data_IF_565352259779
#
_entry.id   IF_565352259779
#
_cell.length_a   1.000
_cell.length_b   1.000
_cell.length_c   1.000
_cell.angle_alpha   90.00
_cell.angle_beta   90.00
_cell.angle_gamma   90.00
#
_symmetry.space_group_name_H-M   'P 1'
#
loop_
_entity.id
_entity.type
_entity.pdbx_description
1 polymer ?
#
# COMPACT_ATOMS: atom_id res chain seq x y z
N UNK A 1 -9.94 -10.13 15.49
CA UNK A 1 -10.36 -10.17 14.24
C UNK A 1 -8.50 -9.71 13.38
N UNK A 2 -8.23 -10.78 12.44
CA UNK A 2 -6.86 -10.09 11.56
C UNK A 2 -7.80 -9.52 10.26
N UNK A 3 -9.27 -9.15 10.23
CA UNK A 3 -9.91 -8.44 8.99
C UNK A 3 -9.96 -6.96 9.02
N UNK A 4 -9.74 -6.42 7.87
CA UNK A 4 -9.58 -4.91 8.11
C UNK A 4 -10.94 -4.53 9.14
N UNK A 5 -10.77 -3.40 10.08
CA UNK A 5 -11.30 -2.80 10.58
C UNK A 5 -11.03 -1.03 10.48
N UNK A 6 -12.03 -0.27 9.75
CA UNK A 6 -11.84 1.24 9.19
C UNK A 6 -12.31 1.66 10.41
N UNK A 7 -12.72 1.80 11.94
CA UNK A 7 -12.91 2.40 12.72
C UNK A 7 -12.04 2.26 14.12
N UNK A 8 -11.25 1.14 13.55
CA UNK A 8 -10.16 0.78 14.91
C UNK A 8 -8.33 0.52 14.07
N UNK A 9 -8.70 0.67 12.87
CA UNK A 9 -7.62 0.75 12.59
C UNK A 9 -7.35 1.68 11.38
N UNK A 10 -6.02 2.29 12.09
CA UNK A 10 -6.00 3.82 11.19
C UNK A 10 -4.77 4.31 10.99
N UNK A 11 -4.50 5.35 9.47
CA UNK A 11 -3.34 5.70 8.70
C UNK A 11 -1.61 5.57 9.75
N UNK A 12 -2.66 6.36 11.17
CA UNK A 12 -1.16 7.20 12.09
C UNK A 12 -0.89 5.76 12.76
N UNK A 13 -2.13 4.72 12.90
CA UNK A 13 -1.41 3.49 13.77
C UNK A 13 -0.30 2.86 13.07
N UNK A 14 -0.99 3.08 11.48
CA UNK A 14 0.46 2.33 10.65
C UNK A 14 1.54 2.75 10.91
N UNK A 15 1.38 3.91 10.73
CA UNK A 15 3.00 4.93 10.69
C UNK A 15 3.65 4.64 11.82
N UNK A 16 2.60 4.97 13.00
CA UNK A 16 3.42 4.03 14.65
C UNK A 16 4.07 3.00 14.42
N UNK A 17 2.99 1.90 13.81
CA UNK A 17 4.28 0.76 13.52
C UNK A 17 5.24 0.70 13.01
N UNK A 18 5.41 1.74 11.58
CA UNK A 18 6.50 1.54 11.25
C UNK A 18 8.06 2.49 11.38
N UNK A 19 7.85 3.32 12.93
CA UNK A 19 8.53 4.17 12.73
C UNK A 19 9.95 3.05 13.65
N UNK A 20 11.31 3.52 13.44
CA UNK A 20 12.56 2.72 13.45
C UNK A 20 12.52 1.82 12.79
N UNK A 21 11.85 1.48 11.45
CA UNK A 21 12.05 0.63 10.10
C UNK A 21 12.46 1.63 8.69
N UNK A 22 12.96 0.75 8.13
CA UNK A 22 12.78 1.39 6.56
C UNK A 22 11.94 1.65 5.95
N UNK A 23 10.96 1.50 6.14
CA UNK A 23 9.83 1.96 5.78
C UNK A 23 9.03 3.10 6.73
N UNK A 24 9.99 3.84 7.26
CA UNK A 24 9.38 5.07 7.98
C UNK A 24 9.72 6.13 6.58
N UNK A 25 8.57 7.00 7.06
CA UNK A 25 8.42 8.02 5.61
C UNK A 25 8.96 7.95 4.82
N UNK A 26 8.90 6.90 4.19
CA UNK A 26 9.27 6.44 2.97
C UNK A 26 8.05 6.46 2.00
N UNK A 27 8.11 7.11 0.86
CA UNK A 27 7.53 6.38 -0.47
C UNK A 27 8.11 5.41 -1.49
N UNK A 28 6.89 4.97 -2.14
CA UNK A 28 7.21 4.06 -3.18
C UNK A 28 6.34 4.36 -4.41
N UNK A 29 6.63 4.38 -5.62
CA UNK A 29 5.43 4.16 -6.48
C UNK A 29 4.70 3.48 -6.65
N UNK A 30 3.52 3.67 -7.02
CA UNK A 30 2.46 3.05 -7.49
C UNK A 30 2.45 2.28 -8.85
N UNK A 31 3.05 2.52 -9.56
CA UNK A 31 3.23 2.05 -10.61
C UNK A 31 2.12 2.48 -12.09
N UNK A 32 1.58 4.09 -10.94
CA UNK A 32 0.49 4.75 -11.99
C UNK A 32 1.23 5.72 -12.24
N UNK A 33 0.72 6.53 -13.49
CA UNK A 33 1.26 8.31 -14.01
C UNK A 33 -0.03 8.74 -13.60
N UNK A 34 0.05 10.20 -13.21
CA UNK A 34 -0.86 11.53 -13.38
C UNK A 34 -0.29 11.83 -13.98
N UNK A 35 -0.97 12.81 -14.53
CA UNK A 35 -0.65 14.04 -15.18
C UNK A 35 -1.07 15.28 -14.66
N UNK A 36 0.36 15.65 -14.18
CA UNK A 36 0.16 16.75 -13.47
C UNK A 36 0.04 18.15 -13.97
N UNK A 37 -1.21 18.85 -14.35
CA UNK A 37 -1.76 20.06 -15.18
C UNK A 37 -0.56 21.03 -15.08
N UNK A 38 0.13 21.27 -15.82
CA UNK A 38 1.29 22.57 -15.90
C UNK A 38 0.29 23.87 -15.51
N UNK A 39 1.44 24.36 -15.06
CA UNK A 39 1.19 25.85 -14.56
C UNK A 39 1.15 26.76 -15.77
N UNK A 40 0.13 27.63 -16.02
CA UNK A 40 -0.15 29.18 -16.68
C UNK A 40 -0.82 29.97 -15.96
N UNK A 41 0.43 30.50 -14.80
CA UNK A 41 0.36 31.54 -14.16
C UNK A 41 0.94 32.98 -14.72
N UNK A 42 -0.18 33.48 -15.86
CA UNK A 42 -0.03 34.87 -16.40
C UNK A 42 0.78 36.16 -16.13
N UNK A 43 0.16 36.12 -14.39
CA UNK A 43 0.06 37.27 -14.05
C UNK A 43 1.02 37.31 -12.19
N UNK A 44 1.57 36.46 -12.80
CA UNK A 44 2.46 35.85 -11.31
C UNK A 44 2.20 35.90 -9.97
N UNK A 45 0.92 35.28 -9.87
CA UNK A 45 0.07 35.67 -8.57
C UNK A 45 0.22 34.12 -7.73
N UNK A 46 1.07 32.96 -8.57
CA UNK A 46 0.79 31.70 -8.07
C UNK A 46 0.00 30.75 -8.07
N UNK A 47 -0.90 31.07 -8.95
CA UNK A 47 -2.40 30.73 -9.03
C UNK A 47 -2.67 30.22 -10.38
N UNK A 48 -2.95 29.43 -10.76
CA UNK A 48 -3.81 29.25 -12.26
C UNK A 48 -5.19 29.34 -12.58
N UNK A 49 -5.92 30.68 -12.99
CA UNK A 49 -7.06 31.04 -12.24
C UNK A 49 -7.93 31.50 -14.12
N UNK A 50 -8.97 32.39 -13.44
CA UNK A 50 -9.88 33.20 -14.52
C UNK A 50 -8.98 34.07 -15.06
N UNK A 51 -7.93 35.10 -14.30
CA UNK A 51 -7.51 35.85 -14.02
C UNK A 51 -6.32 35.68 -15.46
N UNK A 52 -5.90 34.57 -15.21
CA UNK A 52 -4.53 34.28 -16.59
C UNK A 52 -5.52 34.03 -17.87
N UNK A 53 -6.86 33.36 -17.88
CA UNK A 53 -7.61 32.61 -18.83
C UNK A 53 -7.79 34.30 -19.50
N UNK A 54 -8.57 34.84 -18.90
CA UNK A 54 -8.42 36.78 -19.06
C UNK A 54 -7.49 37.30 -19.71
N UNK A 55 -6.35 36.92 -19.20
CA UNK A 55 -5.40 37.53 -20.05
C UNK A 55 -4.81 36.97 -21.06
N UNK A 56 -4.95 35.93 -21.48
CA UNK A 56 -4.25 34.97 -22.58
C UNK A 56 -5.39 34.94 -23.35
N UNK A 57 -6.97 35.77 -22.93
CA UNK A 57 -7.48 35.99 -24.30
C UNK A 57 -7.75 37.27 -24.84
N UNK A 58 -7.12 37.81 -23.66
CA UNK A 58 -7.05 39.29 -24.00
C UNK A 58 -5.74 39.39 -25.22
N UNK A 59 -4.61 39.05 -24.69
CA UNK A 59 -3.26 38.78 -25.88
C UNK A 59 -3.74 38.21 -26.92
N UNK A 60 -4.27 37.14 -26.98
CA UNK A 60 -5.02 36.38 -28.29
C UNK A 60 -5.94 37.58 -29.32
N UNK A 61 -6.72 38.38 -28.50
CA UNK A 61 -7.31 38.99 -29.15
C UNK A 61 -7.13 40.41 -29.57
N UNK A 62 -5.51 40.45 -29.59
CA UNK A 62 -4.39 41.75 -29.57
C UNK A 62 -4.89 42.95 -28.60
N UNK A 63 -5.96 42.71 -27.83
CA UNK A 63 -6.09 43.96 -26.46
C UNK A 63 -4.62 44.34 -25.64
N UNK A 64 -3.95 43.09 -25.59
CA UNK A 64 -2.72 43.47 -24.26
C UNK A 64 -1.63 42.80 -25.67
N UNK A 65 -0.69 43.66 -25.17
CA UNK A 65 0.73 43.95 -26.29
C UNK A 65 1.34 42.99 -25.61
N UNK A 66 1.78 42.17 -24.54
CA UNK A 66 2.71 41.78 -23.94
C UNK A 66 2.01 40.41 -23.13
N UNK A 67 2.60 39.40 -23.15
CA UNK A 67 2.35 38.07 -21.56
C UNK A 67 3.43 38.52 -20.89
N UNK A 68 4.97 39.00 -20.81
CA UNK A 68 6.21 39.10 -20.24
C UNK A 68 6.50 37.85 -20.58
N UNK A 69 7.00 37.20 -18.97
CA UNK A 69 7.42 35.83 -18.76
C UNK A 69 6.52 35.06 -18.86
N UNK A 70 5.04 35.24 -18.89
CA UNK A 70 4.19 33.84 -19.21
C UNK A 70 4.07 33.74 -20.77
N UNK A 71 4.99 34.10 -21.25
CA UNK A 71 4.93 33.91 -23.05
C UNK A 71 5.31 32.57 -23.14
N UNK A 72 6.54 32.34 -22.30
CA UNK A 72 6.64 30.59 -22.76
C UNK A 72 6.15 29.62 -21.70
N UNK A 73 4.75 29.53 -21.21
CA UNK A 73 4.04 28.55 -20.79
C UNK A 73 2.81 28.49 -21.43
N UNK A 74 2.33 30.03 -22.34
CA UNK A 74 1.25 30.33 -23.27
C UNK A 74 0.61 29.39 -23.93
N UNK A 75 1.49 29.38 -24.70
CA UNK A 75 1.64 27.50 -25.87
C UNK A 75 1.10 26.35 -25.32
N UNK A 76 -0.70 26.45 -25.33
CA UNK A 76 -1.21 25.52 -24.27
C UNK A 76 -1.58 23.95 -25.24
N UNK A 77 -1.58 24.32 -26.16
CA UNK A 77 -1.66 23.46 -27.49
C UNK A 77 -0.56 22.66 -27.85
N UNK A 78 0.45 23.35 -27.55
CA UNK A 78 2.17 23.28 -28.46
C UNK A 78 1.97 23.47 -29.79
N UNK A 79 1.31 24.19 -30.29
CA UNK A 79 1.30 24.17 -32.17
C UNK A 79 2.52 25.04 -32.46
N UNK A 80 3.30 26.15 -31.51
CA UNK A 80 3.94 26.80 -31.49
C UNK A 80 3.06 28.68 -31.90
N UNK A 81 2.22 28.86 -31.42
CA UNK A 81 1.34 29.80 -31.78
C UNK A 81 1.07 29.66 -30.28
N UNK A 82 0.40 31.17 -29.75
CA UNK A 82 -0.11 31.69 -29.10
C UNK A 82 -1.56 32.42 -29.12
N UNK A 83 -2.84 31.69 -29.44
CA UNK A 83 -4.11 32.00 -30.04
C UNK A 83 -5.18 32.01 -29.37
N UNK A 84 -6.45 31.85 -29.52
CA UNK A 84 -7.57 31.70 -29.08
C UNK A 84 -8.04 30.35 -28.46
N UNK A 85 -6.99 29.54 -29.30
CA UNK A 85 -7.54 28.46 -28.71
C UNK A 85 -6.44 27.60 -27.29
N UNK A 86 -5.60 28.56 -27.23
CA UNK A 86 -4.86 28.24 -26.04
C UNK A 86 -5.97 28.87 -24.69
N UNK A 87 -6.14 29.95 -25.04
CA UNK A 87 -7.36 31.01 -23.91
C UNK A 87 -8.38 29.83 -23.63
N UNK A 88 -8.87 29.25 -24.55
CA UNK A 88 -10.43 28.18 -24.62
C UNK A 88 -9.42 26.72 -23.92
N UNK A 89 -8.23 26.07 -23.92
CA UNK A 89 -7.58 25.60 -23.01
C UNK A 89 -7.78 26.00 -21.71
N UNK A 90 -7.22 27.03 -21.31
CA UNK A 90 -7.26 27.67 -20.11
C UNK A 90 -8.24 28.09 -19.46
N UNK A 91 -9.59 28.71 -19.87
CA UNK A 91 -10.62 28.54 -19.99
C UNK A 91 -12.04 27.19 -19.09
N UNK A 92 -11.25 26.11 -19.87
CA UNK A 92 -12.15 24.64 -20.25
C UNK A 92 -11.60 24.33 -18.37
N UNK A 93 -9.89 24.63 -18.08
CA UNK A 93 -9.08 23.97 -17.32
C UNK A 93 -9.55 24.68 -15.91
N UNK A 94 -9.46 25.67 -15.94
CA UNK A 94 -10.10 26.94 -14.92
C UNK A 94 -11.83 26.64 -14.37
N UNK A 95 -12.35 26.67 -15.72
CA UNK A 95 -14.05 25.80 -15.48
C UNK A 95 -14.38 24.67 -15.10
N UNK A 96 -13.21 23.48 -14.80
CA UNK A 96 -13.30 22.45 -14.37
C UNK A 96 -13.65 21.34 -15.19
N UNK A 97 -13.91 21.70 -16.95
CA UNK A 97 -14.46 20.89 -17.63
C UNK A 97 -13.24 20.14 -18.83
N UNK A 98 -11.68 20.47 -17.87
CA UNK A 98 -10.50 20.00 -18.65
C UNK A 98 -9.77 19.62 -16.89
N UNK A 99 -9.04 18.45 -17.11
CA UNK A 99 -8.22 18.03 -15.72
C UNK A 99 -6.40 18.39 -15.83
N UNK A 100 -6.40 19.09 -17.39
CA UNK A 100 -4.67 19.49 -17.18
C UNK A 100 -4.80 20.24 -18.41
N UNK A 101 -3.45 20.97 -18.14
CA UNK A 101 -2.85 22.28 -19.40
C UNK A 101 -1.82 22.26 -19.71
N UNK A 102 -1.23 22.75 -21.20
CA UNK A 102 -0.21 22.83 -21.38
C UNK A 102 0.82 21.35 -21.27
N UNK A 103 1.87 22.09 -21.67
CA UNK A 103 3.22 20.18 -21.06
C UNK A 103 2.91 19.90 -20.10
N UNK A 104 1.97 18.31 -19.97
CA UNK A 104 1.65 17.58 -18.85
C UNK A 104 3.00 16.87 -18.42
N UNK A 105 3.53 16.94 -17.78
CA UNK A 105 4.19 16.02 -17.20
C UNK A 105 4.26 14.88 -16.60
N UNK A 106 4.11 13.61 -17.26
CA UNK A 106 3.83 12.25 -16.23
C UNK A 106 4.60 12.16 -15.20
N UNK A 107 3.73 12.45 -14.20
CA UNK A 107 5.07 12.06 -12.91
C UNK A 107 3.94 10.40 -12.26
N UNK A 108 4.95 10.22 -11.49
CA UNK A 108 4.80 8.65 -10.91
C UNK A 108 3.64 9.06 -9.60
N UNK A 109 2.84 8.72 -9.26
CA UNK A 109 1.98 8.56 -8.12
C UNK A 109 2.66 7.80 -7.50
N UNK A 110 3.05 8.03 -6.28
CA UNK A 110 3.94 7.63 -5.06
C UNK A 110 2.69 7.84 -3.80
N UNK A 111 2.88 6.83 -2.90
CA UNK A 111 2.32 6.60 -1.81
C UNK A 111 3.43 6.50 -0.90
N UNK A 112 3.28 6.37 0.50
CA UNK A 112 3.90 6.26 1.48
C UNK A 112 3.67 4.49 2.07
N UNK A 113 4.79 4.37 2.57
CA UNK A 113 4.44 2.67 3.01
C UNK A 113 3.52 2.46 3.48
N UNK A 114 2.90 3.55 4.70
CA UNK A 114 2.01 3.38 5.31
C UNK A 114 0.22 3.43 4.92
N UNK A 115 0.28 4.16 3.78
CA UNK A 115 -0.27 4.22 3.00
C UNK A 115 -0.66 3.26 1.94
N UNK A 116 0.06 2.49 1.59
CA UNK A 116 0.35 1.36 1.09
C UNK A 116 -0.35 0.36 1.41
N UNK A 117 0.07 0.10 2.82
CA UNK A 117 -0.17 -1.62 3.62
C UNK A 117 -2.11 -1.02 4.07
N UNK A 118 -2.68 0.17 3.85
CA UNK A 118 -3.76 0.73 4.21
C UNK A 118 -4.66 0.40 3.00
N UNK A 119 -4.17 0.70 2.05
CA UNK A 119 -4.79 0.37 0.37
C UNK A 119 -5.04 -1.09 -0.23
N UNK A 120 -3.96 -2.10 0.95
CA UNK A 120 -3.21 -3.32 1.20
C UNK A 120 -5.08 -4.08 1.45
N UNK A 121 -5.44 -3.16 2.94
CA UNK A 121 -6.54 -3.64 3.93
C UNK A 121 -7.49 -3.36 3.52
N UNK A 122 -8.15 -2.40 2.66
CA UNK A 122 -9.11 -2.25 1.93
C UNK A 122 -9.42 -2.87 0.87
N UNK A 123 -9.03 -3.10 0.32
CA UNK A 123 -8.41 -4.13 -1.11
C UNK A 123 -8.59 -5.46 -0.73
N UNK A 124 -8.33 -5.75 0.28
CA UNK A 124 -8.64 -7.22 0.19
C UNK A 124 -9.09 -7.65 1.88
N UNK A 125 -9.62 -6.91 2.79
CA UNK A 125 -10.45 -6.93 3.45
C UNK A 125 -9.58 -7.50 4.92
N UNK A 126 -7.70 -7.09 4.99
CA UNK A 126 -7.09 -7.80 6.19
C UNK A 126 -6.11 -6.89 6.98
N UNK A 127 -6.60 -6.51 7.98
CA UNK A 127 -5.46 -5.83 8.99
C UNK A 127 -4.66 -5.04 8.42
N UNK A 128 -4.06 -3.72 8.11
CA UNK A 128 -2.94 -3.59 7.98
C UNK A 128 -1.95 -3.68 9.23
N UNK A 129 -2.27 -3.78 10.09
CA UNK A 129 -1.50 -3.87 11.39
C UNK A 129 -1.07 -5.36 11.31
N UNK A 130 -1.70 -6.30 11.20
CA UNK A 130 -1.34 -7.62 10.62
C UNK A 130 -0.12 -7.64 9.30
N UNK A 131 -0.53 -7.01 8.36
CA UNK A 131 0.34 -6.52 7.40
C UNK A 131 2.00 -6.42 7.68
N UNK A 132 1.99 -5.02 8.46
CA UNK A 132 2.80 -4.68 8.80
C UNK A 132 3.45 -5.07 9.86
N UNK A 133 3.16 -6.04 10.72
CA UNK A 133 3.73 -7.06 11.96
C UNK A 133 4.41 -8.32 10.87
N UNK A 134 3.52 -8.45 9.88
CA UNK A 134 3.63 -9.97 9.43
C UNK A 134 5.35 -9.59 8.55
N UNK A 135 5.34 -8.41 7.76
CA UNK A 135 6.56 -7.63 7.30
C UNK A 135 7.72 -7.52 7.92
N UNK A 136 7.68 -6.62 9.21
CA UNK A 136 8.83 -6.58 10.22
C UNK A 136 9.23 -8.28 10.49
N UNK A 137 8.00 -9.03 10.67
CA UNK A 137 9.00 -10.46 11.42
C UNK A 137 9.49 -11.47 10.14
N UNK A 138 9.15 -11.17 8.84
CA UNK A 138 9.64 -11.59 7.87
C UNK A 138 10.78 -11.09 7.70
N UNK A 139 11.45 -9.88 7.22
CA UNK A 139 12.61 -8.81 6.56
C UNK A 139 13.26 -8.64 7.78
N UNK A 140 12.88 -8.20 8.70
CA UNK A 140 13.30 -7.23 10.12
C UNK A 140 12.90 -5.69 10.32
N UNK A 141 13.12 -4.81 10.94
CA UNK A 141 13.14 -3.57 10.44
C UNK A 141 14.33 -2.99 9.90
N UNK A 142 15.38 -3.17 9.79
CA UNK A 142 16.33 -2.89 8.74
C UNK A 142 16.56 -3.59 7.29
N UNK A 143 15.12 -4.12 6.92
CA UNK A 143 14.89 -4.62 5.37
C UNK A 143 15.59 -6.00 5.39
N UNK A 144 15.50 -6.56 4.38
CA UNK A 144 16.53 -7.92 3.96
C UNK A 144 16.68 -7.52 2.93
N UNK A 145 17.48 -8.99 1.87
CA UNK A 145 17.70 -9.31 0.58
C UNK A 145 16.40 -9.20 -0.43
N UNK A 146 15.27 -9.94 0.35
CA UNK A 146 14.36 -10.13 -0.12
C UNK A 146 13.16 -8.65 -0.61
N UNK A 147 13.50 -7.55 -0.02
CA UNK A 147 12.86 -6.68 -0.43
C UNK A 147 14.24 -5.53 -0.77
N UNK A 148 15.03 -5.47 -1.06
CA UNK A 148 16.38 -4.64 -1.82
C UNK A 148 15.81 -4.29 -2.99
N UNK A 149 15.51 -5.15 -3.05
CA UNK A 149 14.97 -4.64 -5.21
C UNK A 149 16.35 -5.25 -6.20
N UNK A 150 17.96 -5.24 -5.28
CA UNK A 150 19.44 -5.03 -6.08
C UNK A 150 19.67 -6.90 -5.80
N UNK A 151 19.03 -7.96 -5.88
CA UNK A 151 19.50 -9.09 -5.41
C UNK A 151 19.57 -9.29 -7.00
N UNK A 152 21.09 -10.06 -7.03
CA UNK A 152 21.64 -10.25 -8.26
C UNK A 152 20.62 -11.39 -8.66
N UNK A 153 20.61 -11.00 -10.01
CA UNK A 153 19.46 -11.91 -10.97
C UNK A 153 17.99 -11.61 -10.35
N UNK A 154 17.38 -10.97 -9.62
CA UNK A 154 16.85 -10.39 -9.33
C UNK A 154 16.10 -9.40 -9.03
N UNK A 155 16.90 -8.51 -9.92
CA UNK A 155 17.02 -6.76 -9.92
C UNK A 155 15.25 -6.45 -9.94
N UNK A 156 14.97 -5.53 -9.22
CA UNK A 156 13.29 -4.75 -9.16
C UNK A 156 12.51 -5.74 -9.08
N UNK A 157 12.81 -6.79 -8.21
CA UNK A 157 11.66 -8.06 -7.49
C UNK A 157 12.11 -7.77 -6.21
N UNK A 158 10.60 -7.82 -5.51
CA UNK A 158 10.22 -7.34 -4.08
C UNK A 158 9.63 -8.95 -3.68
N UNK A 159 10.10 -9.34 -1.91
CA UNK A 159 8.95 -9.60 -1.72
C UNK A 159 8.89 -9.59 0.01
N UNK A 160 8.25 -8.93 0.47
CA UNK A 160 7.92 -8.38 1.81
C UNK A 160 7.05 -9.52 3.21
N UNK A 161 6.97 -10.98 2.07
CA UNK A 161 6.00 -11.72 2.59
C UNK A 161 7.10 -13.09 3.14
N UNK A 162 7.87 -12.95 2.55
CA UNK A 162 8.75 -14.27 2.17
C UNK A 162 8.14 -15.16 2.04
N UNK A 163 7.05 -15.07 0.95
CA UNK A 163 6.31 -16.09 0.36
C UNK A 163 7.05 -16.85 -0.44
N UNK A 164 7.02 -18.60 -0.81
CA UNK A 164 7.58 -19.36 -0.92
C UNK A 164 9.16 -19.29 -0.79
N UNK A 165 9.38 -19.25 0.51
CA UNK A 165 11.05 -19.04 0.93
C UNK A 165 10.82 -20.99 1.45
N UNK A 166 10.93 -21.64 0.46
CA UNK A 166 10.95 -23.24 1.13
C UNK A 166 12.71 -23.03 1.68
N UNK A 167 12.85 -24.09 2.98
CA UNK A 167 14.20 -24.42 3.05
C UNK A 167 14.87 -25.06 2.20
N UNK A 168 16.40 -24.51 2.02
CA UNK A 168 17.13 -24.77 1.13
C UNK A 168 18.34 -23.93 1.16
N UNK A 169 19.55 -24.12 0.87
CA UNK A 169 20.50 -22.67 0.93
C UNK A 169 20.67 -21.60 0.68
N UNK A 170 19.37 -21.51 0.19
CA UNK A 170 19.03 -20.16 -0.17
C UNK A 170 17.46 -19.67 -0.15
N UNK A 171 16.41 -19.49 1.09
CA UNK A 171 15.89 -19.25 1.31
C UNK A 171 15.31 -17.90 0.42
N UNK A 172 15.79 -16.93 0.69
CA UNK A 172 15.85 -15.68 -0.09
C UNK A 172 15.08 -15.75 -1.79
N UNK A 173 16.43 -16.84 -2.05
CA UNK A 173 16.55 -17.04 -3.77
C UNK A 173 15.23 -17.77 -3.93
N UNK A 174 14.53 -18.82 -3.35
CA UNK A 174 13.29 -19.23 -3.99
C UNK A 174 12.07 -18.41 -3.63
N UNK A 175 12.45 -17.34 -2.64
CA UNK A 175 10.86 -16.53 -2.36
C UNK A 175 11.11 -15.47 -3.33
N UNK A 176 12.23 -15.16 -4.01
CA UNK A 176 12.41 -14.02 -4.97
C UNK A 176 11.92 -14.42 -6.60
N UNK A 177 12.50 -15.79 -6.84
CA UNK A 177 11.92 -16.54 -7.97
C UNK A 177 10.76 -16.76 -8.07
N UNK A 178 9.65 -16.96 -6.85
CA UNK A 178 8.38 -17.32 -6.64
C UNK A 178 7.95 -15.78 -6.93
N UNK A 179 8.08 -14.67 -6.44
CA UNK A 179 7.57 -13.57 -6.69
C UNK A 179 8.23 -12.79 -8.29
N UNK A 180 9.13 -13.93 -9.01
CA UNK A 180 9.32 -13.03 -10.27
C UNK A 180 8.43 -13.72 -11.32
N UNK A 181 7.71 -14.88 -10.82
CA UNK A 181 7.23 -16.19 -11.66
C UNK A 181 5.85 -15.25 -12.42
N UNK A 182 5.80 -14.84 -12.88
CA UNK A 182 3.74 -14.66 -13.48
C UNK A 182 3.14 -15.52 -12.91
N UNK A 183 2.17 -15.25 -12.80
CA UNK A 183 0.91 -15.76 -11.89
C UNK A 183 -0.25 -16.21 -12.98
N UNK A 184 -1.08 -16.66 -13.23
CA UNK A 184 -1.98 -17.04 -13.88
C UNK A 184 -3.19 -16.30 -13.74
N UNK A 185 -4.33 -15.64 -14.94
CA UNK A 185 -5.17 -14.42 -13.90
C UNK A 185 -4.34 -13.87 -13.20
N UNK A 186 -3.00 -13.31 -13.41
CA UNK A 186 -2.73 -12.39 -11.99
C UNK A 186 -3.06 -12.66 -10.71
N UNK A 187 -3.23 -14.04 -10.43
CA UNK A 187 -3.61 -14.38 -9.38
C UNK A 187 -2.03 -13.65 -7.94
N UNK A 188 -2.51 -13.52 -7.18
CA UNK A 188 -1.36 -12.44 -5.94
C UNK A 188 -0.89 -11.98 -6.51
N UNK A 189 -0.98 -11.05 -8.39
CA UNK A 189 -0.49 -9.68 -9.03
C UNK A 189 1.07 -9.83 -9.59
N UNK A 190 1.40 -10.86 -9.36
CA UNK A 190 2.75 -11.74 -9.64
C UNK A 190 2.86 -11.96 -11.15
N UNK A 191 4.37 -10.92 -11.56
CA UNK A 191 5.65 -10.93 -11.00
C UNK A 191 5.35 -9.32 -9.65
N UNK A 192 6.14 -9.56 -9.06
CA UNK A 192 6.15 -8.32 -8.02
C UNK A 192 7.90 -7.88 -8.27
N UNK A 193 7.47 -6.62 -9.34
CA UNK A 193 8.54 -6.16 -10.07
C UNK A 193 8.58 -4.57 -9.43
N UNK A 194 7.20 -4.20 -8.62
CA UNK A 194 7.22 -2.94 -7.60
C UNK A 194 7.33 -3.24 -6.07
N UNK A 195 7.57 -2.33 -5.50
CA UNK A 195 7.02 -2.54 -4.55
C UNK A 195 5.79 -2.27 -3.47
N UNK A 196 5.45 -1.53 -4.37
CA UNK A 196 3.74 -1.25 -4.14
C UNK A 196 2.79 -2.69 -4.42
N UNK A 197 3.18 -3.15 -5.79
CA UNK A 197 2.52 -4.88 -6.26
C UNK A 197 2.89 -5.85 -5.00
N UNK A 198 4.06 -5.63 -4.36
CA UNK A 198 4.67 -6.90 -3.90
C UNK A 198 3.40 -6.80 -2.66
N UNK A 199 3.92 -5.29 -1.64
CA UNK A 199 2.81 -5.23 -0.39
C UNK A 199 1.42 -5.84 -0.88
N UNK A 200 0.71 -5.16 -1.94
CA UNK A 200 -0.84 -5.79 -2.04
C UNK A 200 -0.84 -7.31 -2.98
N UNK A 201 0.42 -7.71 -3.36
CA UNK A 201 0.09 -8.87 -3.76
C UNK A 201 0.31 -9.82 -2.60
N UNK A 202 0.97 -9.74 -2.11
CA UNK A 202 1.21 -10.20 -0.41
C UNK A 202 -0.11 -10.84 0.56
N UNK A 203 -0.66 -9.14 0.22
CA UNK A 203 -2.01 -8.92 1.02
C UNK A 203 -2.98 -9.91 0.58
N UNK A 204 -3.14 -9.92 -0.54
CA UNK A 204 -3.97 -10.95 -1.28
C UNK A 204 -3.65 -12.07 -1.41
N UNK A 205 -2.36 -12.64 -0.79
CA UNK A 205 -2.44 -13.80 -0.08
C UNK A 205 -2.78 -14.51 0.82
N UNK A 206 -1.83 -13.64 1.79
CA UNK A 206 -2.70 -14.15 2.98
C UNK A 206 -4.15 -13.67 3.54
N UNK A 207 -4.84 -12.61 2.68
CA UNK A 207 -6.45 -12.63 2.84
C UNK A 207 -7.04 -14.21 2.09
N UNK A 208 -6.93 -14.38 0.44
CA UNK A 208 -7.27 -15.30 0.19
C UNK A 208 -7.07 -17.22 0.90
N UNK A 209 -5.65 -16.89 0.80
CA UNK A 209 -5.29 -18.56 1.89
C UNK A 209 -5.98 -18.62 2.95
N UNK A 210 -6.33 -17.48 3.96
CA UNK A 210 -6.82 -17.95 5.20
C UNK A 210 -7.89 -16.91 5.71
N UNK A 211 -8.07 -15.89 5.53
CA UNK A 211 -8.74 -14.59 6.14
C UNK A 211 -10.39 -15.25 5.61
N UNK A 212 -10.37 -15.00 4.01
CA UNK A 212 -11.15 -15.05 3.30
C UNK A 212 -12.18 -16.23 3.52
N UNK A 213 -11.41 -17.51 4.02
CA UNK A 213 -11.95 -18.61 4.10
C UNK A 213 -12.14 -18.99 5.62
N UNK A 214 -12.40 -17.83 6.58
CA UNK A 214 -12.82 -18.15 7.74
C UNK A 214 -11.71 -17.92 9.13
N UNK A 215 -10.13 -18.88 8.32
CA UNK A 215 -9.54 -18.89 9.43
C UNK A 215 -8.68 -16.88 9.82
N UNK A 216 -9.62 -16.16 10.32
CA UNK A 216 -8.58 -14.58 9.90
C UNK A 216 -8.46 -14.19 11.99
N UNK A 217 -8.12 -15.51 12.63
CA UNK A 217 -7.06 -15.23 13.96
C UNK A 217 -6.13 -15.95 13.61
N UNK A 218 -5.33 -15.36 14.48
CA UNK A 218 -4.34 -16.58 14.54
C UNK A 218 -4.51 -17.63 14.95
N UNK A 219 -4.65 -18.10 16.58
CA UNK A 219 -5.53 -19.36 16.95
C UNK A 219 -6.31 -19.96 15.32
N UNK A 220 -7.19 -19.63 14.47
CA UNK A 220 -7.49 -20.42 13.84
C UNK A 220 -7.12 -20.63 12.18
N UNK A 221 -5.76 -19.78 12.19
CA UNK A 221 -4.88 -20.11 11.11
C UNK A 221 -3.80 -20.98 11.99
N UNK A 222 -3.92 -21.15 13.25
CA UNK A 222 -2.99 -22.13 13.47
C UNK A 222 -3.22 -23.29 13.98
N UNK A 223 -4.80 -23.75 13.96
CA UNK A 223 -5.72 -24.92 14.48
C UNK A 223 -6.33 -25.61 13.32
N UNK A 224 -6.91 -24.45 12.56
CA UNK A 224 -7.45 -24.76 11.41
C UNK A 224 -8.99 -25.76 11.81
N UNK A 225 -9.84 -25.28 12.69
CA UNK A 225 -10.69 -25.20 13.10
C UNK A 225 -12.41 -25.05 12.47
N UNK A 226 -11.63 -24.35 11.51
CA UNK A 226 -13.29 -23.49 10.95
C UNK A 226 -13.27 -24.43 9.43
N UNK A 227 -14.35 -25.08 9.44
CA UNK A 227 -14.35 -26.27 8.58
C UNK A 227 -14.55 -25.91 6.84
N UNK A 228 -13.60 -25.29 6.00
CA UNK A 228 -13.79 -24.68 4.82
C UNK A 228 -12.61 -26.08 4.07
N UNK A 229 -13.09 -26.89 3.57
CA UNK A 229 -12.45 -28.18 3.06
C UNK A 229 -12.16 -29.10 4.10
N UNK A 230 -12.25 -29.33 5.38
CA UNK A 230 -12.18 -30.39 6.23
C UNK A 230 -10.95 -29.72 7.16
N UNK A 231 -10.92 -29.77 8.75
CA UNK A 231 -10.72 -29.99 9.73
C UNK A 231 -9.34 -29.86 9.46
N UNK A 232 -7.81 -29.32 9.96
CA UNK A 232 -6.95 -29.18 10.94
C UNK A 232 -6.49 -29.93 9.06
N UNK A 233 -6.91 -29.34 7.64
CA UNK A 233 -5.98 -29.77 6.61
C UNK A 233 -5.24 -28.32 6.45
N UNK A 234 -5.55 -27.34 6.92
CA UNK A 234 -4.71 -26.14 6.52
C UNK A 234 -4.52 -25.18 7.45
N UNK A 235 -3.47 -25.85 8.26
CA UNK A 235 -3.02 -25.11 9.30
C UNK A 235 -1.20 -24.34 8.93
N UNK A 236 -1.54 -23.24 9.69
CA UNK A 236 0.06 -22.22 9.33
C UNK A 236 0.93 -22.46 10.50
N UNK A 237 2.02 -22.74 9.57
CA UNK A 237 3.06 -23.26 10.74
C UNK A 237 2.57 -24.77 11.39
N UNK A 238 4.15 -25.57 11.78
CA UNK A 238 4.15 -26.27 12.14
C UNK A 238 4.61 -26.54 13.73
N UNK A 239 4.77 -25.08 14.18
CA UNK A 239 4.92 -24.57 15.32
C UNK A 239 3.74 -24.72 16.20
N UNK A 240 3.48 -26.00 17.68
CA UNK A 240 2.05 -25.67 18.08
C UNK A 240 2.06 -24.52 19.13
N UNK A 241 2.65 -23.97 19.23
CA UNK A 241 3.54 -22.35 20.26
C UNK A 241 3.46 -21.23 18.94
N UNK A 242 3.18 -21.24 17.53
CA UNK A 242 2.98 -20.37 16.93
C UNK A 242 1.86 -19.20 17.00
N UNK A 243 0.77 -19.50 17.27
CA UNK A 243 -0.20 -18.85 17.82
C UNK A 243 -0.39 -17.83 19.46
N UNK A 244 0.33 -18.64 20.04
CA UNK A 244 0.92 -18.10 21.30
C UNK A 244 1.84 -16.98 21.40
N UNK A 245 2.38 -17.54 20.53
CA UNK A 245 4.58 -16.32 20.33
C UNK A 245 4.05 -15.14 19.34
N UNK A 246 3.08 -15.67 18.07
CA UNK A 246 2.69 -14.55 17.31
C UNK A 246 1.19 -13.29 18.09
N UNK A 247 0.82 -13.89 19.13
CA UNK A 247 -0.26 -13.09 19.94
C UNK A 247 0.47 -12.34 20.93
N UNK A 248 1.52 -12.91 21.85
CA UNK A 248 2.20 -12.09 22.67
C UNK A 248 2.89 -10.94 21.89
N UNK A 249 3.61 -11.30 20.39
CA UNK A 249 4.49 -9.89 19.70
C UNK A 249 3.29 -9.35 19.32
N UNK A 250 1.85 -9.40 18.80
CA UNK A 250 1.04 -8.64 18.64
C UNK A 250 0.21 -7.46 19.55
N UNK A 251 0.66 -8.29 20.49
CA UNK A 251 0.05 -7.46 21.89
C UNK A 251 1.39 -6.50 22.49
N UNK A 252 2.72 -6.88 22.84
CA UNK A 252 3.55 -5.80 22.78
C UNK A 252 3.66 -4.77 21.35
N UNK A 253 3.41 -4.98 20.49
CA UNK A 253 3.61 -4.00 19.25
C UNK A 253 2.39 -3.19 19.77
N UNK A 254 0.78 -3.84 19.89
CA UNK A 254 -0.29 -2.42 20.22
C UNK A 254 -0.14 -1.98 21.48
N UNK A 255 0.35 -2.18 22.36
CA UNK A 255 0.80 -1.95 23.76
C UNK A 255 2.05 -0.30 23.75
N UNK A 256 3.39 -0.63 22.55
CA UNK A 256 4.07 0.26 22.93
C UNK A 256 3.62 1.09 21.79
N UNK A 257 2.68 1.10 20.69
CA UNK A 257 1.95 1.70 20.18
C UNK A 257 0.99 2.91 20.77
N UNK A 258 0.55 2.72 22.15
CA UNK A 258 -0.50 2.99 22.85
C UNK A 258 -2.18 2.53 22.23
N UNK A 259 -1.74 1.62 21.32
CA UNK A 259 -3.16 0.93 20.68
C UNK A 259 -4.20 -0.01 21.71
N UNK A 260 -3.66 -0.23 22.92
CA UNK A 260 -4.24 -1.42 23.72
C UNK A 260 -5.92 -0.53 24.15
N UNK A 261 -6.29 0.65 23.66
CA UNK A 261 -7.35 1.31 24.62
C UNK A 261 -8.25 1.18 23.23
N UNK A 262 -7.88 0.45 22.37
CA UNK A 262 -8.57 0.72 20.61
C UNK A 262 -9.60 -0.66 21.29
N UNK A 263 -10.95 -0.46 20.28
CA UNK A 263 -11.91 -1.51 20.41
C UNK A 263 -11.27 -2.80 19.27
N UNK A 264 -11.47 -3.96 19.97
CA UNK A 264 -11.29 -4.94 19.33
C UNK A 264 -12.07 -6.10 19.40
N UNK A 265 -12.26 -6.54 17.99
CA UNK A 265 -13.38 -7.91 17.84
C UNK A 265 -11.92 -8.92 17.94
N UNK A 266 -12.92 -10.06 19.08
CA UNK A 266 -12.28 -11.20 19.71
C UNK A 266 -13.22 -12.51 19.17
N UNK A 267 -12.61 -13.46 18.51
CA UNK A 267 -13.11 -14.93 17.60
C UNK A 267 -13.15 -15.80 18.44
N UNK A 268 -13.69 -16.07 19.87
CA UNK A 268 -13.28 -17.05 20.88
C UNK A 268 -14.01 -18.56 20.64
N UNK A 269 -13.19 -19.62 20.06
CA UNK A 269 -13.43 -20.66 20.15
C UNK A 269 -14.45 -20.87 20.83
N UNK A 270 -15.07 -22.16 21.53
CA UNK A 270 -16.02 -22.97 21.97
C UNK A 270 -16.18 -24.18 21.45
N UNK A 271 -15.67 -24.79 22.18
CA UNK A 271 -16.17 -26.74 21.78
C UNK A 271 -17.06 -27.51 22.91
N UNK A 272 -18.02 -28.13 22.43
CA UNK A 272 -18.70 -29.00 23.34
C UNK A 272 -18.48 -29.60 24.78
N UNK A 273 -17.12 -29.99 24.95
CA UNK A 273 -16.42 -30.22 26.27
C UNK A 273 -15.24 -29.52 26.53
N UNK A 274 -15.47 -27.88 26.62
CA UNK A 274 -14.47 -27.13 27.41
C UNK A 274 -14.07 -27.47 28.70
N UNK A 275 -13.20 -27.72 29.62
CA UNK A 275 -12.96 -27.80 30.63
C UNK A 275 -13.55 -26.42 31.46
N UNK A 276 -14.33 -26.59 32.32
CA UNK A 276 -14.64 -25.56 33.23
C UNK A 276 -13.74 -24.28 33.79
N UNK A 277 -12.74 -24.73 34.20
CA UNK A 277 -11.26 -23.56 34.22
C UNK A 277 -10.51 -23.49 33.01
N UNK A 278 -10.02 -22.07 32.91
CA UNK A 278 -9.64 -21.65 31.58
C UNK A 278 -7.84 -22.71 31.97
N UNK A 279 -7.26 -23.07 30.98
CA UNK A 279 -5.84 -23.57 31.35
C UNK A 279 -5.05 -22.19 31.80
N UNK A 280 -4.65 -22.75 33.11
CA UNK A 280 -3.75 -22.00 33.80
C UNK A 280 -2.85 -21.00 32.98
N UNK A 281 -2.60 -19.79 33.21
CA UNK A 281 -1.45 -19.21 32.31
C UNK A 281 -0.54 -19.71 33.35
N UNK A 282 0.59 -20.21 32.67
CA UNK A 282 1.61 -20.73 33.92
C UNK A 282 2.66 -19.31 33.69
N UNK A 283 2.94 -19.12 34.90
CA UNK A 283 3.53 -18.35 35.20
C UNK A 283 5.30 -18.28 34.66
N UNK A 284 5.03 -17.01 33.59
CA UNK A 284 6.27 -16.62 32.67
C UNK A 284 7.58 -16.87 33.86
N UNK A 285 8.44 -17.37 33.46
CA UNK A 285 9.78 -17.89 34.19
C UNK A 285 10.68 -16.39 33.13
#
# INVERSE_FOLDING_TARGET
TLSYDKNAQTLSGVESMLKGTFMEDSKISTGEKENVGGSCDLNSDNKTDIADAMMLFQYSAGNLADLGSGKDIADLNGDGEIDVADAMILFQYVGGSRKTIGNNTETDVTVTYAQAFMNAAELYDVSPYHLVSRVIQEVGSNGSRSVSGTEPGYEGIYNYYNIGAYQSSDPVINALKWASTPSSNEKYLRPWNSRYKAILGGAKYIATGYISVGQNTLYLQKFDVVANGGLYSHQYMSNIMAASSEGIRTYNKYSNMGQLSNSFTFLIPVYDNMPNLPAGVKPTR
#
